data_IF_790875675890
#
_entry.id   IF_790875675890
#
_cell.length_a   1.000
_cell.length_b   1.000
_cell.length_c   1.000
_cell.angle_alpha   90.00
_cell.angle_beta   90.00
_cell.angle_gamma   90.00
#
_symmetry.space_group_name_H-M   'P 1'
#
loop_
_entity.id
_entity.type
_entity.pdbx_description
1 polymer ?
#
# COMPACT_ATOMS: atom_id res chain seq x y z
N UNK A 1 5.96 -45.17 -36.43
CA UNK A 1 5.18 -45.97 -35.69
C UNK A 1 4.29 -44.95 -34.96
N UNK A 2 3.06 -44.62 -35.64
CA UNK A 2 2.14 -45.01 -35.60
C UNK A 2 1.66 -45.11 -34.41
N UNK A 3 0.50 -44.84 -33.87
CA UNK A 3 -1.28 -45.24 -33.76
C UNK A 3 -1.52 -44.15 -32.71
N UNK A 4 -2.30 -43.41 -32.92
CA UNK A 4 -3.58 -44.12 -33.19
C UNK A 4 -4.54 -42.75 -32.08
N UNK A 5 -5.24 -42.04 -32.34
CA UNK A 5 -6.75 -41.94 -33.06
C UNK A 5 -7.70 -42.54 -32.30
N UNK A 6 -8.81 -41.81 -32.16
CA UNK A 6 -9.81 -42.62 -32.01
C UNK A 6 -10.47 -42.54 -30.49
N UNK A 7 -11.61 -41.22 -30.56
CA UNK A 7 -12.66 -41.53 -29.98
C UNK A 7 -13.33 -40.18 -29.87
N UNK A 8 -13.87 -39.55 -30.99
CA UNK A 8 -15.05 -38.80 -31.12
C UNK A 8 -15.85 -39.64 -31.32
N UNK A 9 -17.33 -39.46 -30.73
CA UNK A 9 -18.69 -39.34 -31.57
C UNK A 9 -19.87 -40.17 -30.53
N UNK A 10 -20.75 -39.38 -30.18
CA UNK A 10 -21.88 -39.88 -29.67
C UNK A 10 -22.86 -38.59 -29.20
N UNK A 11 -23.43 -38.04 -30.13
CA UNK A 11 -24.91 -37.92 -30.55
C UNK A 11 -25.60 -37.75 -29.39
N UNK A 12 -26.81 -37.13 -29.36
CA UNK A 12 -27.75 -36.36 -30.28
C UNK A 12 -29.11 -36.03 -29.45
N UNK A 13 -30.05 -34.76 -29.96
CA UNK A 13 -31.49 -34.61 -30.14
C UNK A 13 -31.71 -35.21 -28.89
N UNK A 14 -32.39 -34.61 -28.28
CA UNK A 14 -33.71 -34.25 -28.04
C UNK A 14 -34.42 -32.68 -28.20
N UNK A 15 -34.70 -32.33 -28.87
CA UNK A 15 -36.21 -32.46 -29.56
C UNK A 15 -37.27 -31.38 -28.96
N UNK A 16 -37.58 -30.17 -29.28
CA UNK A 16 -38.86 -29.15 -29.30
C UNK A 16 -39.76 -29.73 -28.77
N UNK A 17 -39.99 -28.94 -27.53
CA UNK A 17 -41.80 -28.55 -27.07
C UNK A 17 -42.05 -27.08 -27.07
N UNK A 18 -42.89 -26.92 -27.63
CA UNK A 18 -43.38 -25.26 -27.85
C UNK A 18 -44.46 -25.38 -27.12
N UNK A 19 -44.17 -24.34 -25.89
CA UNK A 19 -45.34 -24.70 -25.28
C UNK A 19 -45.44 -22.93 -25.02
N UNK A 20 -47.15 -22.76 -25.89
CA UNK A 20 -47.39 -21.62 -25.95
C UNK A 20 -48.07 -21.00 -24.30
N UNK A 21 -47.43 -20.08 -23.72
CA UNK A 21 -47.89 -19.42 -22.47
C UNK A 21 -48.16 -18.50 -22.95
N UNK A 22 -49.63 -18.17 -22.61
CA UNK A 22 -50.64 -16.44 -22.23
C UNK A 22 -49.22 -15.64 -22.16
N UNK A 23 -49.40 -14.29 -22.52
CA UNK A 23 -49.32 -12.86 -22.02
C UNK A 23 -49.69 -12.32 -20.78
N UNK A 24 -49.02 -12.47 -19.54
CA UNK A 24 -49.15 -12.12 -18.35
C UNK A 24 -48.98 -10.76 -18.28
N UNK A 25 -50.38 -10.05 -18.11
CA UNK A 25 -50.06 -8.44 -17.52
C UNK A 25 -48.81 -8.38 -16.88
N UNK A 26 -48.42 -7.01 -16.79
CA UNK A 26 -47.28 -6.92 -15.75
C UNK A 26 -47.78 -5.94 -14.51
N UNK A 27 -47.68 -6.46 -13.25
CA UNK A 27 -48.33 -5.94 -12.31
C UNK A 27 -47.57 -4.77 -12.22
N UNK A 28 -47.81 -3.59 -11.45
CA UNK A 28 -47.23 -2.69 -11.31
C UNK A 28 -46.94 -2.59 -10.37
N UNK A 29 -45.44 -3.05 -9.66
CA UNK A 29 -44.57 -2.87 -8.37
C UNK A 29 -44.77 -1.37 -8.21
N UNK A 30 -45.77 -1.20 -7.15
CA UNK A 30 -45.14 0.24 -5.84
C UNK A 30 -43.89 0.13 -6.14
N UNK A 31 -43.58 1.53 -6.28
CA UNK A 31 -42.27 1.86 -5.82
C UNK A 31 -42.16 2.34 -4.29
N UNK A 32 -41.33 1.26 -3.67
CA UNK A 32 -41.24 2.07 -1.85
C UNK A 32 -40.30 2.84 -2.19
N UNK A 33 -40.88 4.11 -1.29
CA UNK A 33 -40.15 4.89 -1.16
C UNK A 33 -39.08 4.72 -0.23
N UNK A 34 -37.76 4.70 -0.72
CA UNK A 34 -36.18 4.86 0.16
C UNK A 34 -36.62 5.31 1.66
N UNK A 35 -36.44 4.32 2.17
CA UNK A 35 -36.59 4.08 3.68
C UNK A 35 -35.96 5.22 4.44
N UNK A 36 -36.60 6.35 5.19
CA UNK A 36 -35.49 7.98 5.93
C UNK A 36 -34.01 7.49 6.27
N UNK A 37 -33.04 7.82 5.88
CA UNK A 37 -31.95 7.47 6.40
C UNK A 37 -31.70 7.96 7.84
N UNK A 38 -31.98 6.89 8.45
CA UNK A 38 -31.54 7.35 10.25
C UNK A 38 -30.06 8.19 10.35
N UNK A 39 -30.54 9.12 10.86
CA UNK A 39 -29.06 9.59 11.59
C UNK A 39 -27.98 9.03 11.99
N UNK A 40 -27.13 7.84 11.62
CA UNK A 40 -26.33 7.50 12.79
C UNK A 40 -25.63 7.82 13.42
N UNK A 41 -25.70 7.85 14.41
CA UNK A 41 -24.76 8.32 15.70
C UNK A 41 -23.78 7.87 15.60
N UNK A 42 -22.53 8.80 15.21
CA UNK A 42 -20.89 7.89 15.52
C UNK A 42 -20.88 8.10 17.24
N UNK A 43 -20.27 6.69 17.75
CA UNK A 43 -19.53 7.22 18.61
C UNK A 43 -18.57 7.70 18.86
N UNK A 44 -18.15 8.30 19.93
CA UNK A 44 -16.71 8.90 20.38
C UNK A 44 -15.73 8.26 19.56
N UNK A 45 -15.29 7.12 19.66
CA UNK A 45 -14.36 6.52 18.89
C UNK A 45 -14.19 6.73 17.61
N UNK A 46 -15.13 6.45 16.86
CA UNK A 46 -15.21 6.83 15.32
C UNK A 46 -15.20 8.24 15.17
N UNK A 47 -15.95 9.31 16.25
CA UNK A 47 -15.65 10.79 15.53
C UNK A 47 -14.28 11.13 15.76
N UNK A 48 -13.38 10.24 17.07
CA UNK A 48 -11.71 10.70 16.92
C UNK A 48 -11.52 10.12 15.68
N UNK A 49 -11.67 8.60 15.11
CA UNK A 49 -10.96 8.29 14.10
C UNK A 49 -10.82 9.19 12.67
N UNK A 50 -12.13 9.36 12.42
CA UNK A 50 -12.55 10.16 11.30
C UNK A 50 -11.72 11.59 11.51
N UNK A 51 -11.49 12.48 13.00
CA UNK A 51 -10.25 13.74 13.07
C UNK A 51 -9.19 13.67 12.46
N UNK A 52 -8.77 12.39 13.05
CA UNK A 52 -7.76 11.51 12.88
C UNK A 52 -7.10 11.43 11.12
N UNK A 53 -8.18 10.86 10.53
CA UNK A 53 -7.55 11.11 9.07
C UNK A 53 -7.45 11.62 8.65
N UNK A 54 -8.64 12.79 8.70
CA UNK A 54 -8.84 14.35 8.58
C UNK A 54 -7.73 14.90 8.59
N UNK A 55 -7.20 14.80 9.25
CA UNK A 55 -6.06 15.64 9.80
C UNK A 55 -4.87 15.16 8.83
N UNK A 56 -4.77 13.61 8.60
CA UNK A 56 -3.94 13.26 8.20
C UNK A 56 -3.67 13.57 6.49
N UNK A 57 -5.21 13.21 5.71
CA UNK A 57 -5.12 13.86 4.92
C UNK A 57 -5.27 14.83 4.48
N UNK A 58 -5.60 16.09 5.12
CA UNK A 58 -5.18 17.41 5.02
C UNK A 58 -3.63 17.89 5.10
N UNK A 59 -2.61 17.31 6.16
CA UNK A 59 -1.07 17.34 6.23
C UNK A 59 -0.81 16.98 4.52
N UNK A 60 -1.13 15.67 4.32
CA UNK A 60 -0.49 15.51 3.20
C UNK A 60 -0.86 16.60 1.70
N UNK A 61 -2.55 16.99 1.68
CA UNK A 61 -2.71 18.30 0.62
C UNK A 61 -1.54 19.59 0.80
N UNK A 62 -1.99 19.73 2.30
CA UNK A 62 -1.44 21.38 2.36
C UNK A 62 0.24 21.13 2.20
N UNK A 63 1.00 19.93 2.25
CA UNK A 63 2.44 19.77 1.80
C UNK A 63 2.73 19.42 0.85
N UNK A 64 1.67 18.83 -0.13
CA UNK A 64 1.77 18.21 -1.56
C UNK A 64 2.88 17.15 -0.99
N UNK A 65 2.53 16.29 -0.39
CA UNK A 65 2.91 15.09 -0.23
C UNK A 65 2.68 13.59 -0.68
N UNK A 66 1.49 14.07 -1.77
CA UNK A 66 1.11 13.13 -2.49
C UNK A 66 1.54 12.83 -3.62
N UNK A 67 1.89 11.71 -4.58
CA UNK A 67 2.11 11.56 -5.51
C UNK A 67 1.14 10.56 -6.24
N UNK A 68 0.66 10.80 -7.70
CA UNK A 68 -0.17 10.22 -8.46
C UNK A 68 0.68 9.28 -9.34
N UNK A 69 0.81 8.23 -9.22
CA UNK A 69 1.49 7.00 -10.27
C UNK A 69 0.45 6.14 -11.01
N UNK A 70 0.38 6.45 -12.16
CA UNK A 70 -0.94 5.56 -13.13
C UNK A 70 -2.17 5.59 -12.35
N UNK A 71 -2.57 4.99 -11.62
CA UNK A 71 -3.94 4.66 -10.99
C UNK A 71 -3.95 5.17 -9.77
N UNK A 72 -2.88 4.73 -9.18
CA UNK A 72 -2.17 4.47 -7.85
C UNK A 72 -1.97 6.32 -7.12
N UNK A 73 -1.64 6.81 -5.93
CA UNK A 73 -2.00 7.48 -5.42
C UNK A 73 -0.98 6.78 -4.48
N UNK A 74 0.40 7.36 -4.15
CA UNK A 74 1.44 7.22 -2.64
C UNK A 74 1.63 8.06 -2.36
N UNK A 75 2.15 8.28 -0.75
CA UNK A 75 3.04 9.36 -0.32
C UNK A 75 4.25 9.34 0.12
N UNK A 76 4.88 10.10 0.08
CA UNK A 76 6.38 10.24 0.35
C UNK A 76 6.61 10.15 1.87
N UNK A 77 7.82 9.72 2.22
CA UNK A 77 8.28 9.20 3.82
C UNK A 77 8.17 10.21 4.69
N UNK A 78 7.63 11.38 4.52
CA UNK A 78 7.88 12.74 5.43
C UNK A 78 6.49 12.08 6.15
N UNK A 79 5.29 11.47 5.25
CA UNK A 79 3.79 11.39 6.05
C UNK A 79 4.06 10.29 7.26
N UNK A 80 5.16 9.22 6.82
CA UNK A 80 5.21 8.22 7.77
C UNK A 80 5.92 9.00 8.98
N UNK A 81 6.69 9.65 9.05
CA UNK A 81 7.09 10.22 10.20
C UNK A 81 6.50 11.05 10.85
N UNK A 82 5.64 11.79 10.60
CA UNK A 82 4.33 12.62 11.05
C UNK A 82 3.64 11.71 11.22
N UNK A 83 2.95 10.35 10.76
CA UNK A 83 2.38 9.23 11.35
C UNK A 83 3.63 9.01 13.02
N UNK A 84 4.60 8.73 12.60
CA UNK A 84 5.36 7.94 13.87
C UNK A 84 4.88 9.17 15.17
N UNK A 85 5.01 10.73 15.11
CA UNK A 85 5.44 11.83 15.59
C UNK A 85 3.80 11.68 16.44
N UNK A 86 2.64 11.98 15.43
CA UNK A 86 1.33 11.96 16.09
C UNK A 86 0.98 10.80 16.80
N UNK A 87 1.55 9.61 16.89
CA UNK A 87 1.41 8.39 17.65
C UNK A 87 2.64 8.48 18.74
N UNK A 88 3.20 9.37 18.86
CA UNK A 88 4.36 9.36 20.20
C UNK A 88 5.51 7.86 20.01
N UNK A 89 5.72 7.86 18.76
CA UNK A 89 6.42 6.70 18.43
C UNK A 89 8.08 7.38 18.22
N UNK A 90 9.20 6.69 18.97
CA UNK A 90 10.67 7.40 18.99
C UNK A 90 11.57 6.24 18.25
N UNK A 91 11.55 6.44 17.34
CA UNK A 91 12.80 5.99 16.42
C UNK A 91 14.33 5.96 17.24
N UNK A 92 14.98 4.45 16.73
CA UNK A 92 15.86 4.52 17.11
C UNK A 92 16.45 3.50 16.02
N UNK A 93 18.10 3.90 15.20
CA UNK A 93 18.16 3.41 14.10
C UNK A 93 19.73 2.58 14.44
N UNK A 94 20.13 1.50 13.70
CA UNK A 94 21.18 0.86 14.09
C UNK A 94 21.32 0.78 12.41
N UNK A 95 22.21 1.57 11.50
CA UNK A 95 23.07 1.22 10.14
C UNK A 95 24.26 0.86 10.22
N UNK A 96 24.60 -0.53 9.42
CA UNK A 96 25.97 -1.07 9.04
C UNK A 96 25.86 -0.69 7.91
N UNK A 97 26.91 -0.11 7.58
CA UNK A 97 27.36 0.48 6.33
C UNK A 97 28.80 0.08 5.56
N UNK A 98 29.29 -0.17 4.13
CA UNK A 98 30.46 -0.30 3.54
C UNK A 98 30.52 -0.76 2.35
N UNK A 99 31.32 -0.89 2.00
CA UNK A 99 31.69 -1.82 0.07
C UNK A 99 31.54 -2.95 0.27
N UNK A 100 30.77 -3.54 -0.99
CA UNK A 100 30.74 -4.50 -1.02
C UNK A 100 31.41 -5.52 -2.63
N UNK A 101 31.69 -6.44 -2.87
CA UNK A 101 32.33 -6.68 -4.26
C UNK A 101 31.06 -6.99 -5.17
N UNK A 102 30.98 -6.29 -6.16
CA UNK A 102 30.27 -6.87 -7.22
C UNK A 102 31.42 -7.07 -8.71
N UNK A 103 30.34 -7.00 -10.29
CA UNK A 103 31.18 -7.27 -11.29
C UNK A 103 31.94 -6.06 -12.13
N UNK A 104 31.62 -5.45 -11.55
CA UNK A 104 32.03 -3.78 -12.54
C UNK A 104 32.34 -2.96 -10.93
N UNK A 105 33.30 -3.63 -9.79
CA UNK A 105 33.81 -2.56 -8.85
C UNK A 105 33.09 -2.63 -7.54
N UNK A 106 33.58 -2.00 -6.51
CA UNK A 106 33.11 -1.73 -5.30
C UNK A 106 31.55 -0.97 -5.81
N UNK A 107 30.52 -1.30 -4.75
CA UNK A 107 29.34 -0.54 -4.67
C UNK A 107 29.07 0.33 -2.87
N UNK A 108 29.23 1.05 -2.84
CA UNK A 108 28.57 1.24 -1.30
C UNK A 108 27.38 1.34 -1.19
N UNK A 109 27.17 0.41 0.23
CA UNK A 109 25.63 0.20 0.73
C UNK A 109 25.58 0.41 2.21
N UNK A 110 24.61 0.89 2.49
CA UNK A 110 23.58 1.13 3.60
C UNK A 110 22.73 0.19 4.22
N UNK A 111 22.69 -0.58 5.23
CA UNK A 111 21.40 -1.54 5.61
C UNK A 111 20.86 -0.70 7.38
N UNK A 112 19.68 -0.33 6.88
CA UNK A 112 19.54 0.74 8.19
C UNK A 112 18.22 -0.44 8.80
N UNK A 113 18.50 -0.60 10.45
CA UNK A 113 17.04 -1.44 11.03
C UNK A 113 16.58 -0.29 12.12
N UNK A 114 15.70 0.12 11.58
CA UNK A 114 14.54 1.02 12.29
C UNK A 114 13.77 0.62 13.43
N UNK A 115 13.85 0.92 14.97
CA UNK A 115 13.23 0.25 15.62
C UNK A 115 12.11 1.77 16.25
N UNK A 116 11.14 1.46 16.48
CA UNK A 116 10.10 2.25 16.84
C UNK A 116 9.35 1.79 18.36
N UNK A 117 9.85 2.49 19.18
CA UNK A 117 9.43 2.36 20.22
C UNK A 117 8.50 3.40 21.28
N UNK A 118 7.48 2.95 22.28
CA UNK A 118 6.38 3.99 22.67
C UNK A 118 7.12 4.81 23.59
N UNK A 119 6.28 5.85 24.15
CA UNK A 119 6.74 6.28 25.23
C UNK A 119 7.67 5.78 26.52
N UNK A 120 6.56 4.71 26.70
CA UNK A 120 7.24 3.78 27.88
C UNK A 120 8.69 2.86 27.65
N UNK A 121 9.47 2.80 26.18
CA UNK A 121 10.68 2.25 25.45
C UNK A 121 10.30 1.04 25.22
N UNK A 122 8.60 0.37 25.49
CA UNK A 122 8.66 -0.54 24.60
C UNK A 122 8.54 -0.39 22.97
N UNK A 123 9.52 -1.55 22.29
CA UNK A 123 9.60 -1.65 20.83
C UNK A 123 7.84 -1.62 20.46
N UNK A 124 7.64 -1.43 20.07
CA UNK A 124 6.00 -1.46 19.11
C UNK A 124 6.40 -2.00 17.16
N UNK A 125 7.23 -1.95 16.91
CA UNK A 125 7.70 -2.02 15.27
C UNK A 125 8.95 -2.00 14.77
N UNK A 126 9.57 -3.19 14.33
CA UNK A 126 11.06 -3.48 13.44
C UNK A 126 10.91 -3.14 11.94
N UNK A 127 11.93 -2.64 11.39
CA UNK A 127 11.91 -3.02 9.77
C UNK A 127 13.72 -2.57 9.56
N UNK A 128 14.14 -3.52 8.72
CA UNK A 128 15.22 -3.04 8.30
C UNK A 128 15.50 -3.09 6.60
N UNK A 129 15.91 -1.95 6.17
CA UNK A 129 16.12 -1.40 4.78
C UNK A 129 17.34 -1.56 4.17
N UNK A 130 17.55 -1.79 3.39
CA UNK A 130 19.21 -1.13 2.49
C UNK A 130 18.53 -0.34 1.41
N UNK A 131 19.88 0.31 0.72
CA UNK A 131 19.74 1.25 0.07
C UNK A 131 21.44 0.88 -0.39
N UNK A 132 21.69 1.13 -1.85
CA UNK A 132 23.10 1.33 -2.10
C UNK A 132 23.52 1.85 -3.57
N UNK A 133 24.47 2.17 -4.05
CA UNK A 133 25.08 2.98 -5.45
C UNK A 133 24.92 1.76 -6.53
N UNK A 134 24.10 1.00 -6.60
CA UNK A 134 23.66 0.19 -7.82
C UNK A 134 22.13 0.99 -7.81
N UNK A 135 21.64 1.85 -7.35
CA UNK A 135 20.41 2.22 -7.47
C UNK A 135 20.83 3.57 -8.58
N UNK A 136 20.11 3.97 -9.33
CA UNK A 136 20.29 4.91 -10.63
C UNK A 136 20.34 6.24 -9.74
N UNK A 137 19.52 6.71 -9.38
CA UNK A 137 19.55 8.04 -8.58
C UNK A 137 20.81 7.82 -7.04
N UNK A 138 20.97 7.52 -6.95
CA UNK A 138 22.54 7.09 -5.52
C UNK A 138 23.94 7.28 -6.79
N UNK A 139 23.56 6.36 -8.03
CA UNK A 139 24.94 6.46 -8.15
C UNK A 139 26.07 7.56 -8.35
N UNK A 140 25.33 9.14 -8.61
CA UNK A 140 26.42 10.05 -8.35
C UNK A 140 25.85 10.78 -6.70
N UNK A 141 25.91 10.22 -6.22
CA UNK A 141 25.53 10.63 -4.82
C UNK A 141 26.40 10.49 -3.75
N UNK A 142 26.61 11.37 -2.62
CA UNK A 142 27.61 10.86 -1.53
C UNK A 142 26.70 9.69 -0.60
N UNK A 143 28.14 9.41 0.39
CA UNK A 143 27.29 8.10 0.96
C UNK A 143 26.95 8.30 1.95
N UNK A 144 26.34 9.33 2.02
CA UNK A 144 25.84 10.44 3.36
C UNK A 144 23.96 10.24 2.75
N UNK A 145 23.99 10.50 1.86
CA UNK A 145 22.78 10.10 0.82
C UNK A 145 22.39 8.94 0.75
N UNK A 146 23.08 7.79 0.73
CA UNK A 146 22.49 6.26 0.60
C UNK A 146 22.19 5.92 2.01
N UNK A 147 23.17 6.48 3.24
CA UNK A 147 22.77 6.30 4.44
C UNK A 147 21.28 6.88 4.61
N UNK A 148 21.02 7.92 4.39
CA UNK A 148 19.82 8.85 4.85
C UNK A 148 18.76 7.90 4.11
N UNK A 149 18.82 7.83 3.00
CA UNK A 149 17.77 6.87 1.97
C UNK A 149 16.99 5.67 2.76
N UNK A 150 18.36 4.68 3.15
CA UNK A 150 18.05 3.34 4.00
C UNK A 150 17.14 3.71 4.94
N UNK A 151 17.68 4.54 6.39
CA UNK A 151 16.86 5.57 6.95
C UNK A 151 15.61 5.80 7.04
N UNK A 152 15.43 6.34 5.96
CA UNK A 152 14.18 6.82 5.29
C UNK A 152 13.10 5.98 5.28
N UNK A 153 13.71 5.13 4.29
CA UNK A 153 12.91 3.61 3.83
C UNK A 153 12.49 2.61 5.28
N UNK A 154 13.71 2.47 6.08
CA UNK A 154 13.15 2.12 7.25
C UNK A 154 12.27 2.39 8.45
N UNK A 155 11.99 3.99 8.74
CA UNK A 155 11.25 4.48 9.44
C UNK A 155 10.23 4.37 8.58
N UNK A 156 9.77 4.52 7.18
CA UNK A 156 9.12 4.41 6.79
C UNK A 156 8.15 2.91 6.71
N UNK A 157 9.10 2.18 6.88
CA UNK A 157 8.33 0.60 6.61
C UNK A 157 7.78 -0.29 7.88
N UNK A 158 8.88 0.98 8.74
CA UNK A 158 8.34 0.12 10.64
C UNK A 158 6.91 0.81 10.95
N UNK A 159 6.97 1.91 10.67
CA UNK A 159 5.35 2.54 10.95
C UNK A 159 4.26 2.34 9.52
N UNK A 160 4.57 1.76 8.62
CA UNK A 160 3.41 1.34 7.67
C UNK A 160 3.20 -0.14 7.85
N UNK A 161 3.84 -0.77 9.14
CA UNK A 161 3.51 -1.81 9.67
C UNK A 161 2.43 -1.90 10.59
N UNK A 162 2.62 -0.70 11.21
CA UNK A 162 1.59 -0.72 11.92
C UNK A 162 0.16 0.25 11.96
N UNK A 163 0.58 1.19 11.07
CA UNK A 163 -0.62 2.41 10.93
C UNK A 163 -0.82 1.89 8.85
N UNK A 164 -0.33 1.77 8.33
CA UNK A 164 -0.34 1.37 6.87
C UNK A 164 -1.91 1.92 6.19
N UNK A 165 -2.63 0.96 7.15
CA UNK A 165 -4.50 1.15 7.07
C UNK A 165 -4.94 2.64 6.77
N UNK A 166 -4.43 3.26 7.71
CA UNK A 166 -4.93 4.98 7.57
C UNK A 166 -4.24 5.59 6.41
N UNK A 167 -3.46 5.41 5.62
CA UNK A 167 -3.41 5.79 4.36
C UNK A 167 -4.33 4.85 3.17
N UNK A 168 -4.43 3.46 3.71
CA UNK A 168 -5.55 3.14 2.65
C UNK A 168 -6.97 3.82 3.08
N UNK A 169 -7.11 3.85 4.30
CA UNK A 169 -8.42 4.35 4.47
C UNK A 169 -8.99 6.22 4.03
N UNK A 170 -7.69 6.67 3.50
CA UNK A 170 -8.13 7.87 2.96
C UNK A 170 -7.46 7.86 1.39
N UNK A 171 -7.18 6.58 0.80
CA UNK A 171 -7.37 6.53 -0.17
C UNK A 171 -6.12 6.57 -1.07
N UNK A 172 -4.66 6.60 -0.30
CA UNK A 172 -3.24 6.42 -0.70
C UNK A 172 -2.91 4.42 -0.36
N UNK A 173 -2.10 4.14 -1.09
CA UNK A 173 -1.49 2.88 -1.35
C UNK A 173 -0.48 3.03 0.38
N UNK A 174 -0.89 2.18 0.78
CA UNK A 174 0.32 1.81 1.83
C UNK A 174 2.08 1.71 1.92
N UNK A 175 2.23 1.25 0.70
CA UNK A 175 3.80 1.51 0.05
C UNK A 175 4.67 2.77 0.17
N UNK A 176 5.31 3.29 0.89
CA UNK A 176 6.32 4.54 0.49
C UNK A 176 6.29 4.89 -0.84
N UNK A 177 6.66 6.01 -1.54
CA UNK A 177 7.37 6.28 -3.09
C UNK A 177 8.17 5.50 -3.33
N UNK A 178 9.34 5.90 -2.28
CA UNK A 178 10.75 5.68 -2.25
C UNK A 178 10.80 3.85 -2.44
N UNK A 179 9.99 3.09 -1.86
CA UNK A 179 10.19 1.32 -2.11
C UNK A 179 9.46 1.28 -3.60
N UNK A 180 8.73 1.89 -4.66
CA UNK A 180 8.93 2.03 -5.91
C UNK A 180 9.37 2.18 -6.56
N UNK A 181 10.35 3.37 -6.82
CA UNK A 181 11.10 3.84 -7.73
C UNK A 181 12.46 2.93 -8.05
N UNK A 182 12.93 1.64 -6.82
CA UNK A 182 13.44 0.25 -6.82
C UNK A 182 12.87 -0.29 -7.75
N UNK A 183 11.80 -0.49 -8.26
CA UNK A 183 11.52 -1.06 -9.28
C UNK A 183 11.37 -0.97 -10.54
N UNK A 184 11.72 0.50 -10.46
CA UNK A 184 12.02 1.03 -12.33
C UNK A 184 13.18 0.99 -13.11
N UNK A 185 14.13 0.92 -12.13
CA UNK A 185 15.60 0.53 -12.25
C UNK A 185 15.93 -0.99 -13.20
N UNK A 186 15.40 -1.85 -13.16
CA UNK A 186 15.77 -3.36 -12.98
C UNK A 186 15.09 -3.38 -14.64
#
# INVERSE_FOLDING_TARGET
MTLASDAMKGLNKAETAVNKEKPVTPAQKSVEKPAQTGKIKLTEEQMKAIQEMTALKNFIEKNELGVQEGNRKYVKSEVYQYIAQQKGLIPTFLTEDGYREEKDGKVYFAKTTCILHNVNGTEISRSTMLADKSEEFLKDKDDFATMGLSETRAIARAVKNIYGYLLVAIGYQATPLEEINEKKGK
#
